data_IF_078849178068
#
_entry.id   IF_078849178068
#
_cell.length_a   1.000
_cell.length_b   1.000
_cell.length_c   1.000
_cell.angle_alpha   90.00
_cell.angle_beta   90.00
_cell.angle_gamma   90.00
#
_symmetry.space_group_name_H-M   'P 1'
#
loop_
_entity.id
_entity.type
_entity.pdbx_description
1 polymer ?
#
# COMPACT_ATOMS: atom_id res chain seq x y z
N UNK A 1 -59.26 -42.99 -3.28
CA UNK A 1 -58.86 -41.15 -3.29
C UNK A 1 -57.58 -41.88 -2.41
N UNK A 2 -56.21 -41.24 -3.50
CA UNK A 2 -55.08 -41.14 -3.10
C UNK A 2 -54.55 -39.92 -2.96
N UNK A 3 -53.98 -39.45 -1.54
CA UNK A 3 -53.67 -38.15 -1.41
C UNK A 3 -52.17 -37.99 -1.64
N UNK A 4 -52.20 -37.35 -2.64
CA UNK A 4 -50.71 -37.14 -3.22
C UNK A 4 -49.76 -36.13 -1.72
N UNK A 5 -49.14 -36.55 -1.30
CA UNK A 5 -48.21 -35.66 -0.30
C UNK A 5 -47.53 -34.73 -1.45
N UNK A 6 -47.39 -33.74 -1.60
CA UNK A 6 -46.11 -32.52 -2.09
C UNK A 6 -44.99 -32.49 -0.77
N UNK A 7 -43.74 -33.14 -1.27
CA UNK A 7 -42.91 -32.56 -0.13
C UNK A 7 -42.60 -31.30 -0.44
N UNK A 8 -42.35 -30.17 0.50
CA UNK A 8 -42.18 -28.83 0.41
C UNK A 8 -40.77 -28.60 -0.50
N UNK A 9 -40.96 -28.15 -1.33
CA UNK A 9 -39.49 -27.81 -2.17
C UNK A 9 -38.15 -27.00 -1.14
N UNK A 10 -36.84 -27.95 -0.78
CA UNK A 10 -36.22 -26.94 0.04
C UNK A 10 -35.74 -25.20 -0.68
N UNK A 11 -35.45 -24.79 0.01
CA UNK A 11 -35.78 -23.07 0.18
C UNK A 11 -33.90 -23.35 -0.27
N UNK A 12 -33.82 -22.52 -1.51
CA UNK A 12 -32.47 -21.89 -2.07
C UNK A 12 -31.72 -21.57 -0.68
N UNK A 13 -30.55 -21.64 -0.72
CA UNK A 13 -29.69 -20.74 0.04
C UNK A 13 -29.72 -19.29 0.27
N UNK A 14 -29.90 -18.50 0.70
CA UNK A 14 -29.78 -17.12 0.63
C UNK A 14 -28.43 -16.89 0.54
N UNK A 15 -28.44 -16.55 -1.02
CA UNK A 15 -26.83 -15.67 -1.31
C UNK A 15 -26.40 -14.54 -0.70
N UNK A 16 -25.46 -14.99 0.52
CA UNK A 16 -24.94 -14.46 0.71
C UNK A 16 -24.77 -12.76 0.70
N UNK A 17 -24.80 -11.64 0.75
CA UNK A 17 -24.47 -10.22 0.54
C UNK A 17 -23.25 -10.69 -0.23
N UNK A 18 -23.10 -9.82 -1.42
CA UNK A 18 -21.85 -9.91 -2.59
C UNK A 18 -20.57 -8.69 -1.82
N UNK A 19 -19.57 -9.70 -1.23
CA UNK A 19 -18.93 -8.66 -1.18
C UNK A 19 -18.45 -7.53 -1.90
N UNK A 20 -18.14 -6.22 -1.55
CA UNK A 20 -18.03 -5.04 -2.63
C UNK A 20 -16.65 -5.33 -3.28
N UNK A 21 -15.65 -5.65 -2.80
CA UNK A 21 -14.15 -5.77 -3.11
C UNK A 21 -13.94 -7.62 -3.42
N UNK A 22 -12.96 -7.72 -4.22
CA UNK A 22 -12.86 -9.13 -4.72
C UNK A 22 -11.20 -8.95 -3.97
N UNK A 23 -10.81 -7.86 -4.31
CA UNK A 23 -8.79 -7.69 -4.05
C UNK A 23 -8.59 -5.99 -3.09
N UNK A 24 -7.88 -6.62 -2.52
CA UNK A 24 -7.26 -5.77 -1.55
C UNK A 24 -5.94 -5.26 -1.52
N UNK A 25 -5.47 -4.46 -2.10
CA UNK A 25 -3.97 -3.57 -2.47
C UNK A 25 -3.27 -2.79 -1.14
N UNK A 26 -2.71 -2.79 -0.76
CA UNK A 26 -2.01 -2.42 0.61
C UNK A 26 -0.47 -2.24 -0.33
N UNK A 27 -0.47 -0.73 0.08
CA UNK A 27 0.94 0.02 0.28
C UNK A 27 1.62 -0.52 1.00
N UNK A 28 3.03 -0.30 1.42
CA UNK A 28 3.99 -1.25 2.53
C UNK A 28 4.50 0.27 3.60
N UNK A 29 5.20 0.78 3.04
CA UNK A 29 5.56 1.76 3.96
C UNK A 29 4.75 2.38 4.52
N UNK A 30 4.50 2.97 5.13
CA UNK A 30 3.57 4.05 6.31
C UNK A 30 2.48 3.33 6.11
N UNK A 31 1.92 2.20 5.83
CA UNK A 31 0.73 1.48 5.51
C UNK A 31 1.04 0.17 6.34
N UNK A 32 1.58 -0.37 6.13
CA UNK A 32 1.91 -2.32 7.23
C UNK A 32 3.02 -1.98 8.02
N UNK A 33 4.12 -1.35 7.29
CA UNK A 33 5.40 -1.58 7.87
C UNK A 33 5.43 0.19 8.61
N UNK A 34 5.81 0.02 9.38
CA UNK A 34 6.58 1.51 10.46
C UNK A 34 7.35 2.15 9.82
N UNK A 35 7.80 2.88 9.09
CA UNK A 35 9.11 2.93 8.78
C UNK A 35 9.77 4.10 7.72
N UNK A 36 7.97 5.18 8.37
CA UNK A 36 8.40 6.62 7.94
C UNK A 36 8.81 7.59 8.34
N UNK A 37 9.90 7.23 9.29
CA UNK A 37 10.49 7.96 10.01
C UNK A 37 11.47 7.75 10.03
N UNK A 38 11.83 6.41 9.30
CA UNK A 38 13.19 6.05 8.97
C UNK A 38 13.63 6.52 8.07
N UNK A 39 12.64 6.09 6.78
CA UNK A 39 13.42 6.83 5.27
C UNK A 39 12.83 8.35 5.44
N UNK A 40 12.44 8.85 6.18
CA UNK A 40 12.65 10.53 6.49
C UNK A 40 14.14 10.53 6.53
N UNK A 41 14.87 10.23 7.69
CA UNK A 41 16.10 10.32 8.33
C UNK A 41 17.46 9.91 7.17
N UNK A 42 16.90 8.27 6.03
CA UNK A 42 17.98 8.49 5.17
C UNK A 42 17.89 9.03 4.37
N UNK A 43 16.82 9.59 3.54
CA UNK A 43 16.62 10.66 2.97
C UNK A 43 17.59 11.76 2.94
N UNK A 44 17.25 12.67 4.60
CA UNK A 44 18.01 13.53 5.02
C UNK A 44 19.76 13.37 5.25
N UNK A 45 19.91 11.73 5.43
CA UNK A 45 21.58 11.69 5.90
C UNK A 45 22.16 11.26 4.60
N UNK A 46 20.88 11.33 3.13
CA UNK A 46 21.87 10.90 1.77
C UNK A 46 22.26 12.45 1.43
N UNK A 47 21.37 13.42 1.91
CA UNK A 47 21.44 14.94 1.54
C UNK A 47 22.52 15.18 2.43
N UNK A 48 22.98 15.06 3.64
CA UNK A 48 24.15 15.54 4.36
C UNK A 48 25.63 15.22 3.91
N UNK A 49 25.42 13.41 3.22
CA UNK A 49 26.61 12.69 2.66
C UNK A 49 27.33 13.55 1.82
N UNK A 50 26.29 13.99 0.68
CA UNK A 50 26.65 14.90 -0.72
C UNK A 50 26.96 16.31 -0.30
N UNK A 51 26.85 16.95 1.00
CA UNK A 51 26.74 18.22 0.64
C UNK A 51 25.68 18.87 0.55
N UNK A 52 24.57 17.91 0.31
CA UNK A 52 23.00 19.02 -0.52
C UNK A 52 22.36 19.52 0.83
N UNK A 53 21.39 20.40 0.01
CA UNK A 53 20.80 21.09 1.01
C UNK A 53 19.83 19.51 1.50
N UNK A 54 19.13 20.23 3.12
CA UNK A 54 18.81 18.66 3.75
C UNK A 54 17.20 19.05 4.09
N UNK A 55 16.76 18.03 3.48
CA UNK A 55 14.86 18.53 3.32
C UNK A 55 14.31 18.52 4.67
N UNK A 56 13.09 19.32 4.91
CA UNK A 56 12.40 19.29 6.20
C UNK A 56 11.85 17.27 6.03
N UNK A 57 11.53 17.82 7.42
CA UNK A 57 10.40 15.93 7.33
C UNK A 57 9.42 15.93 6.77
N UNK A 58 8.86 17.18 7.08
CA UNK A 58 7.57 17.44 5.66
C UNK A 58 8.01 17.03 4.29
N UNK A 59 8.64 17.82 3.40
CA UNK A 59 9.51 17.35 2.73
C UNK A 59 9.84 16.19 2.20
N UNK A 60 10.24 15.23 3.04
CA UNK A 60 11.11 14.07 2.96
C UNK A 60 10.22 13.44 3.20
N UNK A 61 8.85 13.71 3.89
CA UNK A 61 7.95 12.39 3.95
C UNK A 61 7.28 12.15 3.18
N UNK A 62 7.02 13.48 2.24
CA UNK A 62 5.97 13.66 1.35
C UNK A 62 6.24 12.79 -0.01
N UNK A 63 7.57 12.24 -0.10
CA UNK A 63 8.34 11.38 -1.40
C UNK A 63 7.87 10.02 -1.28
N UNK A 64 7.66 9.91 0.01
CA UNK A 64 7.43 8.66 0.53
C UNK A 64 6.25 7.66 -0.27
N UNK A 65 6.48 6.41 -1.10
CA UNK A 65 5.22 6.02 -1.73
C UNK A 65 5.73 6.28 -3.24
N UNK A 66 6.87 6.88 -3.84
CA UNK A 66 7.02 6.97 -4.91
C UNK A 66 8.66 6.14 -5.31
N UNK A 67 8.23 5.98 -6.75
CA UNK A 67 9.82 4.78 -7.26
C UNK A 67 11.17 5.72 -6.17
N UNK A 68 11.62 5.42 -5.83
CA UNK A 68 13.04 5.62 -5.46
C UNK A 68 14.17 6.82 -6.65
N UNK A 69 13.86 6.91 -7.54
CA UNK A 69 15.08 7.89 -7.99
C UNK A 69 13.75 9.11 -8.54
N UNK A 70 12.69 9.02 -8.69
CA UNK A 70 11.19 9.77 -8.40
C UNK A 70 11.21 10.81 -7.17
N UNK A 71 11.43 9.83 -6.31
CA UNK A 71 11.26 10.27 -5.08
C UNK A 71 12.80 11.30 -4.31
N UNK A 72 13.66 10.94 -4.90
CA UNK A 72 14.78 11.48 -4.84
C UNK A 72 14.81 13.19 -5.72
N UNK A 73 14.43 12.89 -6.93
CA UNK A 73 14.08 14.31 -7.78
C UNK A 73 12.77 15.07 -7.12
N UNK A 74 12.04 15.00 -6.84
CA UNK A 74 11.00 15.44 -6.06
C UNK A 74 11.14 15.93 -4.45
N UNK A 75 11.79 15.31 -3.59
CA UNK A 75 12.26 15.97 -2.66
C UNK A 75 13.61 17.07 -3.11
N UNK A 76 14.59 17.18 -3.64
CA UNK A 76 15.46 17.86 -4.14
C UNK A 76 15.69 18.40 -5.41
N UNK A 77 14.46 19.08 -6.02
CA UNK A 77 14.34 18.92 -7.04
C UNK A 77 15.37 19.80 -8.30
N UNK A 78 16.11 20.92 -7.48
CA UNK A 78 17.16 21.64 -7.91
C UNK A 78 17.96 21.66 -7.98
N UNK A 79 18.62 20.11 -7.50
CA UNK A 79 20.00 19.89 -7.55
C UNK A 79 20.37 19.04 -8.68
N UNK A 80 21.92 19.15 -9.32
CA UNK A 80 22.03 18.67 -10.50
C UNK A 80 21.91 17.00 -10.85
N UNK A 81 21.61 17.04 -11.65
CA UNK A 81 20.35 16.04 -12.38
C UNK A 81 21.69 14.60 -12.26
N UNK A 82 23.41 14.80 -12.47
CA UNK A 82 23.82 13.94 -12.47
C UNK A 82 24.17 13.34 -10.56
N UNK A 83 23.76 14.33 -9.50
CA UNK A 83 23.64 13.79 -8.45
C UNK A 83 22.85 12.54 -7.80
N UNK A 84 21.62 12.79 -8.41
CA UNK A 84 20.52 11.79 -8.13
C UNK A 84 20.57 10.21 -8.07
N UNK A 85 21.98 9.69 -9.11
CA UNK A 85 22.55 8.05 -8.86
C UNK A 85 23.27 8.12 -7.39
N UNK A 86 23.89 8.94 -7.14
CA UNK A 86 24.60 9.13 -6.16
C UNK A 86 23.57 9.53 -4.76
N UNK A 87 22.76 10.01 -4.74
CA UNK A 87 21.45 9.94 -3.58
C UNK A 87 20.84 8.97 -3.68
N UNK A 88 20.34 8.36 -4.64
CA UNK A 88 20.25 6.95 -4.56
C UNK A 88 21.08 5.83 -3.53
N UNK A 89 22.30 5.69 -3.65
CA UNK A 89 23.41 5.27 -3.73
C UNK A 89 23.25 5.40 -2.03
N UNK A 90 23.50 6.26 -1.53
CA UNK A 90 23.71 6.95 -0.10
C UNK A 90 22.51 6.93 0.67
N UNK A 91 21.10 7.03 0.31
CA UNK A 91 19.71 6.42 0.35
C UNK A 91 19.95 5.16 1.11
N UNK A 92 20.24 4.13 -0.32
CA UNK A 92 20.42 2.46 0.22
C UNK A 92 21.08 2.14 1.18
N UNK A 93 22.33 2.64 1.19
CA UNK A 93 23.38 2.46 2.44
C UNK A 93 22.99 2.56 3.99
N UNK A 94 22.14 3.99 3.81
CA UNK A 94 21.55 4.27 4.96
C UNK A 94 20.68 3.28 5.28
N UNK A 95 19.77 3.08 4.52
CA UNK A 95 18.53 2.20 5.18
C UNK A 95 18.93 1.21 4.84
N UNK A 96 19.58 -0.04 4.24
CA UNK A 96 20.41 -1.48 4.64
C UNK A 96 20.77 -1.10 6.00
N UNK A 97 21.47 -0.34 6.75
CA UNK A 97 21.63 -0.26 7.83
C UNK A 97 20.94 -0.31 8.80
N UNK A 98 19.81 -0.24 9.04
CA UNK A 98 18.54 -0.09 9.62
C UNK A 98 17.13 -0.64 9.34
N UNK A 99 17.13 -1.00 8.57
CA UNK A 99 15.68 -2.15 8.16
C UNK A 99 15.69 -2.91 8.74
N UNK A 100 16.65 -3.99 8.94
CA UNK A 100 16.05 -4.54 10.12
C UNK A 100 15.51 -4.27 12.14
N UNK A 101 15.43 -3.06 11.81
CA UNK A 101 15.02 -2.21 13.36
C UNK A 101 13.46 -1.78 12.98
N UNK A 102 13.15 -2.02 11.20
CA UNK A 102 11.30 -1.75 10.72
C UNK A 102 10.23 -2.94 11.15
N UNK A 103 9.44 -2.43 11.88
CA UNK A 103 8.31 -3.67 12.61
C UNK A 103 7.23 -3.88 11.82
N UNK A 104 6.31 -4.20 11.61
CA UNK A 104 4.71 -4.23 11.08
C UNK A 104 3.87 -3.41 12.26
N UNK A 105 3.27 -2.54 12.11
CA UNK A 105 1.95 -2.16 12.92
C UNK A 105 1.44 -3.23 13.23
N UNK A 106 1.17 -2.68 14.63
CA UNK A 106 0.61 -3.47 15.76
C UNK A 106 -0.70 -4.18 15.22
N UNK A 107 -1.45 -5.26 15.01
CA UNK A 107 -2.34 -5.73 14.54
C UNK A 107 -2.37 -6.58 13.17
N UNK A 108 -1.25 -5.74 12.20
CA UNK A 108 -1.13 -6.05 10.67
C UNK A 108 -1.48 -7.63 10.58
N UNK A 109 -0.64 -8.45 11.07
CA UNK A 109 -0.73 -10.43 10.61
C UNK A 109 -2.00 -10.40 10.71
N UNK A 110 -2.75 -10.41 12.19
CA UNK A 110 -4.20 -10.55 12.33
C UNK A 110 -4.89 -9.97 11.25
N UNK A 111 -4.84 -8.35 10.79
CA UNK A 111 -5.81 -8.03 9.91
C UNK A 111 -5.83 -9.23 8.62
N UNK A 112 -4.32 -9.57 8.05
CA UNK A 112 -4.02 -9.58 7.16
C UNK A 112 -4.54 -11.13 6.87
N UNK A 113 -4.49 -11.81 7.85
CA UNK A 113 -4.83 -13.38 8.08
C UNK A 113 -6.61 -13.33 7.94
N UNK A 114 -7.50 -12.81 8.76
CA UNK A 114 -8.59 -13.01 8.94
C UNK A 114 -9.46 -12.34 6.77
N UNK A 115 -8.53 -11.45 7.08
CA UNK A 115 -9.28 -10.83 5.52
C UNK A 115 -8.68 -12.07 4.63
N UNK A 116 -7.60 -13.27 4.42
CA UNK A 116 -7.32 -14.05 3.86
C UNK A 116 -8.20 -15.08 4.17
N UNK A 117 -8.38 -15.35 5.36
CA UNK A 117 -9.67 -16.85 5.68
C UNK A 117 -10.75 -16.16 5.32
N UNK A 118 -11.77 -14.38 5.08
CA UNK A 118 -12.46 -14.15 4.52
C UNK A 118 -12.32 -14.49 2.57
N UNK A 119 -11.34 -14.91 2.01
CA UNK A 119 -11.21 -15.28 0.66
C UNK A 119 -11.16 -14.27 -0.04
N UNK A 120 -10.61 -12.77 0.27
CA UNK A 120 -9.76 -11.72 -0.66
C UNK A 120 -8.76 -12.20 -1.31
N UNK A 121 -8.70 -11.92 -2.35
CA UNK A 121 -7.48 -11.40 -2.63
C UNK A 121 -6.58 -10.42 -1.84
N UNK A 122 -5.24 -10.61 -1.57
CA UNK A 122 -4.62 -9.51 -1.13
C UNK A 122 -3.29 -9.22 -1.73
N UNK A 123 -3.08 -7.70 -2.30
CA UNK A 123 -1.71 -7.70 -2.91
C UNK A 123 -1.21 -6.55 -2.44
N UNK A 124 -0.07 -6.38 -3.09
CA UNK A 124 0.92 -5.15 -2.25
C UNK A 124 1.42 -4.26 -3.51
N UNK A 125 1.01 -2.59 -3.38
CA UNK A 125 1.23 -2.12 -4.51
C UNK A 125 2.46 -0.80 -3.80
N UNK A 126 3.85 -0.67 -4.38
CA UNK A 126 4.63 0.25 -3.61
C UNK A 126 5.26 0.84 -4.34
N UNK A 127 6.33 1.54 -3.65
CA UNK A 127 7.12 2.61 -4.32
C UNK A 127 8.42 1.77 -3.95
N UNK A 128 8.74 1.04 -3.31
CA UNK A 128 9.82 0.13 -3.06
C UNK A 128 10.31 -0.64 -4.34
N UNK A 129 11.75 -1.30 -4.45
CA UNK A 129 12.00 -2.18 -5.38
C UNK A 129 11.58 -3.49 -5.04
N UNK A 130 11.58 -4.35 -6.30
CA UNK A 130 11.54 -5.67 -6.00
C UNK A 130 12.72 -6.20 -5.12
N UNK A 131 13.81 -5.54 -5.20
CA UNK A 131 14.39 -6.23 -4.07
C UNK A 131 14.16 -6.04 -2.93
N UNK A 132 13.59 -4.78 -2.51
CA UNK A 132 13.55 -4.31 -1.04
C UNK A 132 12.09 -4.93 -0.70
N UNK A 133 11.54 -5.24 -1.41
CA UNK A 133 10.22 -5.64 -0.89
C UNK A 133 10.52 -7.35 -0.50
N UNK A 134 10.80 -7.66 -1.18
CA UNK A 134 11.30 -9.52 -1.17
C UNK A 134 11.75 -9.08 0.48
N UNK A 135 12.67 -8.31 0.37
CA UNK A 135 13.43 -8.48 1.91
C UNK A 135 12.53 -7.94 2.59
N UNK A 136 12.13 -7.45 2.73
CA UNK A 136 10.71 -6.68 3.87
C UNK A 136 10.20 -7.35 4.00
N UNK A 137 9.41 -8.09 3.17
CA UNK A 137 8.32 -9.73 2.91
C UNK A 137 9.24 -10.91 4.06
N UNK A 138 9.99 -11.28 3.77
CA UNK A 138 10.85 -11.88 4.53
C UNK A 138 11.33 -11.68 6.12
N UNK A 139 12.11 -10.36 5.80
CA UNK A 139 11.84 -9.88 7.27
C UNK A 139 10.53 -10.48 8.71
N UNK A 140 9.33 -9.69 7.76
CA UNK A 140 7.85 -9.68 8.43
C UNK A 140 7.52 -11.43 8.37
N UNK A 141 8.18 -12.37 7.70
CA UNK A 141 7.77 -13.36 7.62
C UNK A 141 6.31 -13.75 6.84
N UNK A 142 6.28 -12.74 6.45
CA UNK A 142 5.04 -12.58 5.29
C UNK A 142 5.03 -13.19 3.41
N UNK A 143 6.00 -14.11 3.06
CA UNK A 143 6.56 -13.75 2.02
C UNK A 143 5.30 -14.94 1.04
N UNK A 144 4.61 -15.58 1.57
CA UNK A 144 3.34 -16.15 0.88
C UNK A 144 2.09 -15.75 1.49
N UNK A 145 1.83 -14.36 2.24
CA UNK A 145 0.56 -13.37 2.23
C UNK A 145 -0.10 -13.22 1.31
N UNK A 146 0.79 -12.39 0.49
CA UNK A 146 0.04 -11.75 -0.46
C UNK A 146 -0.14 -12.71 -2.00
N UNK A 147 -1.22 -12.47 -3.22
CA UNK A 147 -1.55 -13.50 -4.34
C UNK A 147 -0.46 -12.79 -4.95
N UNK A 148 -0.65 -11.49 -4.87
CA UNK A 148 0.47 -10.73 -6.41
C UNK A 148 1.13 -9.52 -5.36
N UNK A 149 2.58 -8.55 -6.17
CA UNK A 149 2.94 -7.71 -5.89
C UNK A 149 3.54 -6.74 -7.01
N UNK A 150 3.18 -5.30 -6.96
CA UNK A 150 4.00 -4.80 -7.74
C UNK A 150 4.64 -3.71 -6.94
N UNK A 151 6.26 -3.42 -7.36
CA UNK A 151 7.28 -2.63 -6.94
C UNK A 151 7.12 -1.31 -7.80
N UNK A 152 7.61 -0.15 -8.22
CA UNK A 152 8.03 0.80 -8.60
C UNK A 152 9.53 0.46 -10.00
N UNK A 153 9.90 -0.50 -9.71
CA UNK A 153 11.15 -0.80 -10.64
C UNK A 153 10.84 -1.68 -11.36
N UNK A 154 9.80 -2.49 -11.33
CA UNK A 154 8.84 -3.05 -12.19
C UNK A 154 7.68 -2.57 -13.57
N UNK A 155 7.13 -1.43 -12.92
CA UNK A 155 6.43 -0.05 -13.73
C UNK A 155 6.60 1.05 -13.58
N UNK A 156 5.34 2.18 -13.86
CA UNK A 156 5.24 3.14 -13.32
C UNK A 156 5.04 3.49 -12.36
N UNK A 157 5.67 4.25 -11.66
CA UNK A 157 5.71 4.66 -9.80
C UNK A 157 4.31 5.75 -9.61
N UNK A 158 3.68 5.74 -8.74
CA UNK A 158 2.94 5.94 -8.02
C UNK A 158 2.73 7.82 -8.38
N UNK A 159 1.49 8.77 -9.05
CA UNK A 159 0.30 8.20 -9.19
C UNK A 159 -0.48 7.04 -10.16
N UNK A 160 0.42 6.77 -10.91
CA UNK A 160 0.49 6.39 -12.00
C UNK A 160 -0.62 4.79 -11.79
N UNK A 161 -1.59 4.72 -12.24
CA UNK A 161 -2.95 3.74 -12.30
C UNK A 161 -2.06 2.11 -12.53
N UNK A 162 -1.09 1.76 -13.09
CA UNK A 162 -0.24 0.86 -13.86
C UNK A 162 0.00 -0.28 -12.58
N UNK A 163 0.30 -0.16 -11.38
CA UNK A 163 0.34 -0.81 -10.50
C UNK A 163 -0.66 -1.85 -10.36
N UNK A 164 -2.18 -1.19 -10.04
CA UNK A 164 -3.32 -1.74 -10.21
C UNK A 164 -3.95 -2.39 -11.11
N UNK A 165 -4.06 -1.98 -12.63
CA UNK A 165 -4.08 -2.28 -13.95
C UNK A 165 -3.60 -3.90 -13.95
N UNK A 166 -2.13 -3.85 -13.87
CA UNK A 166 -1.44 -5.10 -13.37
C UNK A 166 -2.13 -5.92 -12.58
N UNK A 167 -2.17 -5.91 -11.51
CA UNK A 167 -2.47 -6.55 -10.36
C UNK A 167 -3.60 -7.31 -10.70
N UNK A 168 -4.97 -6.41 -11.33
CA UNK A 168 -6.24 -6.95 -11.42
C UNK A 168 -6.21 -7.89 -12.51
N UNK A 169 -5.08 -7.52 -13.33
CA UNK A 169 -4.74 -8.88 -14.69
C UNK A 169 -4.39 -9.54 -14.21
N UNK A 170 -3.83 -10.00 -13.30
CA UNK A 170 -2.99 -11.26 -13.15
C UNK A 170 -3.69 -12.06 -12.34
N UNK A 171 -4.88 -11.49 -11.52
CA UNK A 171 -5.51 -11.83 -10.22
C UNK A 171 -6.58 -12.44 -11.06
N UNK A 172 -7.53 -11.97 -12.29
CA UNK A 172 -8.46 -12.08 -12.90
C UNK A 172 -9.66 -11.33 -12.19
N UNK A 173 -9.10 -9.82 -11.36
CA UNK A 173 -10.25 -8.85 -10.49
C UNK A 173 -10.67 -8.14 -11.78
N UNK A 174 -11.04 -6.77 -11.35
CA UNK A 174 -12.03 -5.75 -11.94
C UNK A 174 -11.51 -4.63 -11.22
N UNK A 175 -11.35 -3.67 -11.52
CA UNK A 175 -11.04 -2.14 -11.02
C UNK A 175 -12.17 -1.68 -10.18
N UNK A 176 -13.07 -1.98 -10.54
CA UNK A 176 -14.40 -1.21 -9.58
C UNK A 176 -14.96 -2.46 -8.63
N UNK A 177 -14.34 -3.33 -8.00
CA UNK A 177 -13.75 -4.19 -6.96
C UNK A 177 -13.01 -4.23 -6.07
N UNK A 178 -12.08 -3.49 -6.89
CA UNK A 178 -10.40 -3.49 -6.27
C UNK A 178 -10.70 -2.39 -5.18
N UNK A 179 -9.94 -2.64 -3.76
CA UNK A 179 -9.78 -1.11 -3.01
C UNK A 179 -8.08 -1.24 -2.75
N UNK A 180 -7.86 -0.20 -2.79
CA UNK A 180 -6.50 0.71 -2.22
C UNK A 180 -6.24 1.24 -1.29
N UNK A 181 -5.45 0.71 -0.46
CA UNK A 181 -5.05 1.29 0.81
C UNK A 181 -3.54 1.83 1.01
N UNK A 182 -3.59 2.41 1.39
CA UNK A 182 -2.25 3.62 1.62
C UNK A 182 -2.31 4.88 2.30
N UNK A 183 -1.67 5.04 3.11
CA UNK A 183 -1.33 6.68 3.73
C UNK A 183 -0.79 7.79 3.26
N UNK A 184 -0.63 7.71 1.79
CA UNK A 184 -0.15 9.08 0.46
C UNK A 184 -1.45 9.21 -0.27
N UNK A 185 -1.11 10.73 -0.73
CA UNK A 185 -1.80 10.96 -1.69
C UNK A 185 -1.75 10.35 -2.98
N UNK A 186 -0.35 9.73 -3.22
CA UNK A 186 -0.06 8.86 -4.07
C UNK A 186 -1.11 7.62 -4.03
N UNK A 187 -1.29 7.27 -3.19
CA UNK A 187 -2.41 6.04 -3.33
C UNK A 187 -3.13 6.30 -3.54
N UNK A 188 -4.22 7.42 -3.11
CA UNK A 188 -5.69 7.71 -3.22
C UNK A 188 -5.42 8.18 -4.75
N UNK A 189 -4.73 8.49 -5.40
CA UNK A 189 -4.79 9.46 -6.85
C UNK A 189 -4.18 8.20 -7.83
N UNK A 190 -3.39 6.92 -7.27
CA UNK A 190 -3.42 6.13 -7.97
C UNK A 190 -4.80 5.17 -8.35
N UNK A 191 -5.47 4.89 -6.99
CA UNK A 191 -6.80 4.47 -7.17
C UNK A 191 -7.44 5.47 -8.02
N UNK A 192 -7.90 6.23 -7.75
CA UNK A 192 -8.34 7.27 -8.65
C UNK A 192 -8.38 7.09 -9.94
N UNK A 193 -7.14 7.42 -10.65
CA UNK A 193 -7.11 7.37 -11.94
C UNK A 193 -6.98 5.76 -12.23
N UNK A 194 -6.91 4.97 -12.00
CA UNK A 194 -7.11 3.21 -12.09
C UNK A 194 -8.91 2.81 -11.99
N UNK A 195 -9.56 3.96 -11.32
CA UNK A 195 -11.06 3.51 -11.78
C UNK A 195 -11.47 2.62 -10.33
N UNK A 196 -10.58 2.33 -9.72
CA UNK A 196 -10.44 2.12 -8.06
C UNK A 196 -10.99 2.35 -6.78
N UNK A 197 -11.38 1.64 -5.90
CA UNK A 197 -12.05 2.84 -4.73
C UNK A 197 -10.31 2.65 -3.71
N UNK A 198 -10.31 3.56 -3.08
CA UNK A 198 -9.31 4.07 -1.93
C UNK A 198 -9.54 4.27 -0.59
N UNK A 199 -8.93 3.50 0.47
CA UNK A 199 -8.83 3.97 1.78
C UNK A 199 -7.39 4.62 2.07
N UNK A 200 -7.82 5.79 3.19
CA UNK A 200 -6.28 5.97 3.53
C UNK A 200 -6.22 5.81 4.93
N UNK A 201 -5.06 5.64 5.27
CA UNK A 201 -4.55 5.42 6.79
C UNK A 201 -3.55 6.89 7.53
N UNK A 202 -4.58 7.24 8.74
CA UNK A 202 -3.57 8.52 8.85
C UNK A 202 -2.76 8.42 9.88
N UNK A 203 -2.26 7.47 10.07
CA UNK A 203 -0.69 7.38 11.11
C UNK A 203 0.55 7.00 9.67
N UNK A 204 0.43 7.37 8.53
CA UNK A 204 1.68 7.23 7.54
C UNK A 204 2.33 8.23 7.29
N UNK A 205 2.73 8.95 6.30
CA UNK A 205 3.71 9.47 5.90
C UNK A 205 3.08 11.32 5.27
N UNK A 206 1.92 10.85 4.65
CA UNK A 206 1.12 12.13 4.33
C UNK A 206 0.18 12.95 5.36
N UNK A 207 -0.10 14.16 5.55
CA UNK A 207 -0.82 15.07 6.50
C UNK A 207 -2.71 14.33 6.19
N UNK A 208 -3.48 13.80 7.11
CA UNK A 208 -4.80 13.94 6.83
C UNK A 208 -5.55 14.88 6.18
N UNK A 209 -5.60 16.33 5.95
CA UNK A 209 -6.68 16.70 5.54
C UNK A 209 -6.25 17.17 4.03
N UNK A 210 -4.88 16.25 3.47
CA UNK A 210 -4.56 16.42 1.96
C UNK A 210 -4.91 14.99 1.54
N UNK A 211 -5.44 13.84 2.47
CA UNK A 211 -5.96 12.46 2.16
C UNK A 211 -7.31 12.57 2.01
N UNK A 212 -7.77 13.63 2.86
CA UNK A 212 -9.09 13.76 3.00
C UNK A 212 -9.67 14.47 1.89
N UNK A 213 -8.76 15.58 1.19
CA UNK A 213 -8.59 15.69 -0.55
C UNK A 213 -9.26 15.30 -1.60
N UNK A 214 -8.49 14.00 -1.36
CA UNK A 214 -8.72 13.08 -2.43
C UNK A 214 -9.87 12.17 -1.79
N UNK A 215 -10.84 12.91 -0.97
CA UNK A 215 -11.82 11.61 -0.86
C UNK A 215 -11.88 10.45 -1.15
N UNK A 216 -11.30 9.55 -0.36
CA UNK A 216 -10.75 8.15 0.47
C UNK A 216 -12.72 7.59 0.75
N UNK A 217 -13.00 6.31 0.47
CA UNK A 217 -14.01 5.48 1.24
C UNK A 217 -14.38 5.94 2.84
N UNK A 218 -12.97 5.29 3.42
CA UNK A 218 -12.83 5.90 4.63
C UNK A 218 -11.58 6.25 4.84
N UNK A 219 -11.18 6.76 6.35
CA UNK A 219 -9.98 7.33 6.74
C UNK A 219 -9.76 6.61 8.50
N UNK A 220 -8.98 5.73 8.27
CA UNK A 220 -8.53 4.81 9.49
C UNK A 220 -7.12 5.01 10.26
N UNK A 221 -7.37 5.76 11.51
CA UNK A 221 -6.69 6.20 12.41
C UNK A 221 -5.48 5.21 12.91
N UNK A 222 -5.70 3.65 12.42
CA UNK A 222 -5.36 3.10 13.47
C UNK A 222 -5.64 1.10 12.45
N UNK A 223 -4.50 0.47 12.49
CA UNK A 223 -4.64 -1.09 12.26
C UNK A 223 -5.94 -1.29 12.94
N UNK A 224 -6.46 -1.41 13.81
CA UNK A 224 -7.94 -2.09 14.45
C UNK A 224 -8.94 -1.41 13.47
N UNK A 225 -8.81 -0.23 13.54
CA UNK A 225 -10.11 0.75 13.16
C UNK A 225 -10.34 0.16 11.49
N UNK A 226 -9.01 0.29 10.72
CA UNK A 226 -8.74 -0.15 9.65
C UNK A 226 -9.56 -1.74 9.44
N UNK A 227 -8.97 -2.56 10.25
CA UNK A 227 -9.19 -3.91 10.61
C UNK A 227 -11.01 -3.97 10.85
N UNK A 228 -11.31 -3.58 11.93
CA UNK A 228 -12.96 -3.58 11.41
C UNK A 228 -13.76 -3.06 10.44
N UNK A 229 -13.25 -1.70 9.83
CA UNK A 229 -14.12 -1.57 9.05
C UNK A 229 -13.73 -2.51 7.50
N UNK A 230 -12.79 -3.14 7.45
CA UNK A 230 -12.72 -3.82 6.26
C UNK A 230 -13.75 -5.31 6.29
N UNK A 231 -13.44 -5.75 7.70
CA UNK A 231 -14.66 -6.76 7.99
C UNK A 231 -16.06 -6.86 7.49
N UNK A 232 -16.55 -5.26 7.91
CA UNK A 232 -17.47 -4.70 7.73
C UNK A 232 -18.29 -4.24 6.34
N UNK A 233 -17.22 -3.60 5.55
CA UNK A 233 -17.66 -3.53 4.16
C UNK A 233 -17.26 -3.83 2.97
N UNK A 234 -15.88 -4.66 2.93
CA UNK A 234 -14.79 -5.06 2.35
C UNK A 234 -15.81 -6.19 1.46
#
# INVERSE_FOLDING_TARGET
>A
MHTNHMEPAAALPTRMPRKQFDLIVFDWDGTLMDSTAAIVRCIQSAARDLGLPVPSDASASHVIGLGLAEAMQAVLPDIDPTLYPRMVERYRYHFLTKDHELVLFKGVREMLNDLAQEGYFLAVATGKSRVGLNRALNAAGLLSTFDATRCADETFSKPHPAMLQELTRELGQTLSRTLMIGDTTHDLMMATNAGASGVAVEFGAHPVHQLQACRPLFSARSIPELHAWLLENA
#
